data_IF_772898933860
#
_entry.id   IF_772898933860
#
_cell.length_a   1.000
_cell.length_b   1.000
_cell.length_c   1.000
_cell.angle_alpha   90.00
_cell.angle_beta   90.00
_cell.angle_gamma   90.00
#
_symmetry.space_group_name_H-M   'P 1'
#
loop_
_entity.id
_entity.type
_entity.pdbx_description
1 polymer ?
#
# COMPACT_ATOMS: atom_id res chain seq x y z
N UNK A 1 -31.21 -13.22 29.28
CA UNK A 1 -30.40 -12.06 29.25
C UNK A 1 -29.89 -11.62 27.78
N UNK A 2 -29.44 -13.41 27.24
CA UNK A 2 -28.35 -12.91 26.08
C UNK A 2 -29.12 -12.14 24.90
N UNK A 3 -30.19 -11.40 24.55
CA UNK A 3 -30.68 -10.76 23.50
C UNK A 3 -30.45 -9.50 23.40
N UNK A 4 -30.46 -8.53 24.69
CA UNK A 4 -29.70 -7.07 24.25
C UNK A 4 -28.28 -7.19 23.78
N UNK A 5 -27.49 -8.59 24.14
CA UNK A 5 -25.96 -8.60 24.03
C UNK A 5 -25.92 -8.92 22.29
N UNK A 6 -27.05 -9.78 21.91
CA UNK A 6 -26.77 -10.50 20.61
C UNK A 6 -26.91 -9.44 19.88
N UNK A 7 -28.30 -8.47 20.25
CA UNK A 7 -28.42 -6.96 19.33
C UNK A 7 -27.32 -6.02 19.11
N UNK A 8 -26.30 -6.06 20.17
CA UNK A 8 -25.15 -5.62 20.24
C UNK A 8 -24.09 -6.28 19.15
N UNK A 9 -24.06 -7.01 19.67
CA UNK A 9 -22.86 -7.87 18.58
C UNK A 9 -23.10 -7.85 17.50
N UNK A 10 -24.32 -8.11 16.86
CA UNK A 10 -25.03 -8.38 15.41
C UNK A 10 -24.92 -6.70 14.71
N UNK A 11 -25.14 -5.24 15.41
CA UNK A 11 -25.65 -4.04 15.29
C UNK A 11 -23.91 -3.98 15.11
N UNK A 12 -22.53 -4.16 15.94
CA UNK A 12 -21.07 -4.02 15.92
C UNK A 12 -20.48 -4.77 14.53
N UNK A 13 -21.14 -5.71 14.73
CA UNK A 13 -20.99 -6.89 13.17
C UNK A 13 -20.64 -6.05 12.23
N UNK A 14 -22.02 -5.43 11.90
CA UNK A 14 -22.72 -4.86 10.77
C UNK A 14 -21.81 -3.47 10.60
N UNK A 15 -21.82 -2.74 11.88
CA UNK A 15 -20.69 -1.54 11.66
C UNK A 15 -19.24 -1.83 11.57
N UNK A 16 -18.56 -2.84 11.75
CA UNK A 16 -17.44 -3.24 11.24
C UNK A 16 -17.24 -3.83 9.95
N UNK A 17 -18.61 -4.24 9.15
CA UNK A 17 -18.67 -4.64 7.78
C UNK A 17 -18.47 -3.63 7.45
N UNK A 18 -19.42 -2.12 7.29
CA UNK A 18 -18.92 -1.00 6.66
C UNK A 18 -17.89 -0.10 6.85
N UNK A 19 -17.10 -0.13 8.07
CA UNK A 19 -15.78 0.35 8.74
C UNK A 19 -14.87 -0.71 7.32
N UNK A 20 -14.98 -1.88 7.58
CA UNK A 20 -13.83 -3.12 6.87
C UNK A 20 -13.84 -2.67 5.66
N UNK A 21 -15.41 -2.19 4.72
CA UNK A 21 -15.12 -2.13 3.01
C UNK A 21 -14.70 -1.28 2.87
N UNK A 22 -15.16 0.15 4.02
CA UNK A 22 -14.22 1.61 3.50
C UNK A 22 -12.94 1.44 3.74
N UNK A 23 -12.21 1.01 4.56
CA UNK A 23 -10.68 0.44 4.57
C UNK A 23 -9.79 -0.51 3.51
N UNK A 24 -11.24 -1.24 2.88
CA UNK A 24 -10.63 -2.48 2.15
C UNK A 24 -10.87 -1.51 0.84
N UNK A 25 -11.66 -0.28 0.07
CA UNK A 25 -11.45 0.37 -0.94
C UNK A 25 -10.30 1.67 -0.61
N UNK A 26 -9.78 1.81 0.38
CA UNK A 26 -8.80 2.61 0.31
C UNK A 26 -7.59 1.63 0.38
N UNK A 27 -7.25 0.59 0.46
CA UNK A 27 -5.96 -0.56 0.44
C UNK A 27 -6.24 -0.71 -0.91
N UNK A 28 -7.83 -1.19 -1.56
CA UNK A 28 -7.37 -1.24 -2.89
C UNK A 28 -6.97 -0.45 -4.06
N UNK A 29 -7.42 0.98 -3.63
CA UNK A 29 -6.81 2.31 -4.40
C UNK A 29 -5.30 2.18 -4.36
N UNK A 30 -4.79 1.92 -3.16
CA UNK A 30 -3.35 2.32 -2.63
C UNK A 30 -2.59 1.19 -3.56
N UNK A 31 -3.06 -0.24 -3.51
CA UNK A 31 -2.49 -1.03 -4.53
C UNK A 31 -2.35 -1.04 -5.44
N UNK A 32 -3.53 -0.45 -6.56
CA UNK A 32 -3.21 0.10 -7.77
C UNK A 32 -2.36 0.88 -8.00
N UNK A 33 -2.70 2.25 -6.98
CA UNK A 33 -1.28 3.47 -7.34
C UNK A 33 0.19 2.60 -7.01
N UNK A 34 0.04 1.69 -5.88
CA UNK A 34 1.55 1.11 -5.78
C UNK A 34 1.74 0.06 -7.46
N UNK A 35 1.08 -0.65 -7.59
CA UNK A 35 1.08 -1.29 -9.02
C UNK A 35 1.61 -0.37 -10.53
N UNK A 36 0.77 0.57 -10.77
CA UNK A 36 1.49 1.42 -11.62
C UNK A 36 3.01 2.13 -11.02
N UNK A 37 3.05 2.32 -10.21
CA UNK A 37 4.42 3.18 -9.61
C UNK A 37 5.67 2.13 -9.72
N UNK A 38 5.16 0.18 -9.68
CA UNK A 38 6.33 -0.11 -9.84
C UNK A 38 6.04 -0.69 -11.49
N UNK A 39 5.47 -0.30 -11.83
CA UNK A 39 5.01 -0.23 -13.80
C UNK A 39 6.41 0.85 -14.31
N UNK A 40 5.74 2.08 -13.43
CA UNK A 40 6.60 3.56 -13.96
C UNK A 40 8.31 2.77 -13.61
N UNK A 41 8.60 2.28 -12.47
CA UNK A 41 10.03 2.59 -11.82
C UNK A 41 10.77 1.01 -13.11
N UNK A 42 9.84 -0.08 -13.21
CA UNK A 42 9.90 -0.34 -14.37
C UNK A 42 10.96 -0.49 -15.80
N UNK A 43 9.76 0.28 -16.35
CA UNK A 43 9.46 1.93 -17.25
C UNK A 43 11.25 2.29 -17.43
N UNK A 44 11.14 3.10 -16.07
CA UNK A 44 12.29 4.00 -16.06
C UNK A 44 13.85 2.73 -16.06
N UNK A 45 13.84 2.05 -15.65
CA UNK A 45 15.14 1.16 -15.33
C UNK A 45 15.24 1.33 -17.08
N UNK A 46 14.66 0.43 -17.48
CA UNK A 46 14.61 0.36 -19.47
C UNK A 46 15.43 1.74 -19.92
N UNK A 47 14.48 2.90 -19.86
CA UNK A 47 14.78 3.92 -20.42
C UNK A 47 16.10 4.25 -20.65
N UNK A 48 16.59 3.86 -18.90
CA UNK A 48 18.05 4.07 -17.98
C UNK A 48 19.00 3.03 -18.98
N UNK A 49 18.56 2.38 -19.62
CA UNK A 49 19.02 1.29 -19.77
C UNK A 49 19.66 1.53 -21.42
N UNK A 50 18.36 1.91 -21.88
CA UNK A 50 18.76 3.00 -23.49
C UNK A 50 19.32 4.71 -23.22
N UNK A 51 19.87 5.01 -21.87
CA UNK A 51 19.74 5.92 -22.00
C UNK A 51 19.28 7.41 -22.52
N UNK A 52 17.67 7.54 -22.36
CA UNK A 52 17.02 7.80 -22.80
C UNK A 52 16.56 8.70 -21.76
N UNK A 53 17.44 9.91 -21.28
CA UNK A 53 17.10 10.74 -20.27
C UNK A 53 15.54 11.56 -20.43
N UNK A 54 15.47 12.21 -21.55
CA UNK A 54 14.10 12.89 -21.31
C UNK A 54 12.54 12.03 -21.20
N UNK A 55 13.20 10.61 -21.65
CA UNK A 55 11.98 9.71 -21.02
C UNK A 55 11.89 9.35 -19.61
N UNK A 56 13.01 9.28 -18.93
CA UNK A 56 13.44 9.00 -17.65
C UNK A 56 13.02 10.35 -17.10
N UNK A 57 12.73 11.43 -17.25
CA UNK A 57 12.47 13.18 -16.78
C UNK A 57 10.81 12.68 -16.84
N UNK A 58 10.21 12.20 -17.58
CA UNK A 58 8.75 12.27 -17.55
C UNK A 58 7.99 11.27 -17.08
N UNK A 59 8.88 10.34 -17.10
CA UNK A 59 8.04 9.24 -16.25
C UNK A 59 8.63 8.62 -14.99
N UNK A 60 9.50 9.78 -14.37
CA UNK A 60 9.77 10.43 -12.70
C UNK A 60 8.75 11.07 -12.30
N UNK A 61 8.47 11.86 -13.33
CA UNK A 61 7.35 12.96 -12.90
C UNK A 61 5.91 11.79 -12.86
N UNK A 62 5.45 11.17 -13.50
CA UNK A 62 4.63 10.30 -13.53
C UNK A 62 4.66 9.90 -12.08
N UNK A 63 5.49 9.30 -12.13
CA UNK A 63 5.76 8.11 -10.68
C UNK A 63 5.62 9.20 -9.60
N UNK A 64 6.09 10.26 -9.55
CA UNK A 64 5.66 11.47 -8.42
C UNK A 64 4.14 11.37 -8.02
N UNK A 65 3.25 11.94 -9.12
CA UNK A 65 2.34 12.24 -9.33
C UNK A 65 1.09 10.70 -8.51
N UNK A 66 1.89 9.34 -9.04
CA UNK A 66 1.23 7.94 -8.03
C UNK A 66 1.60 8.13 -6.87
N UNK A 67 2.66 8.27 -6.44
CA UNK A 67 3.19 8.66 -4.36
C UNK A 67 2.16 9.58 -3.77
N UNK A 68 1.79 10.45 -4.69
CA UNK A 68 1.08 11.63 -3.88
C UNK A 68 -0.40 10.86 -3.93
N UNK A 69 -0.55 10.26 -4.36
CA UNK A 69 -2.00 9.47 -4.47
C UNK A 69 -1.75 8.60 -3.37
N UNK A 70 -0.67 7.57 -3.50
CA UNK A 70 -0.66 6.82 -2.22
C UNK A 70 -0.33 7.46 -0.92
N UNK A 71 -0.14 8.67 -0.90
CA UNK A 71 -0.01 9.42 0.75
C UNK A 71 -1.80 9.79 0.63
N UNK A 72 -1.83 10.06 -0.13
CA UNK A 72 -3.81 10.62 -0.22
C UNK A 72 -4.39 9.37 0.80
N UNK A 73 -4.23 8.19 0.30
CA UNK A 73 -5.02 7.20 0.55
C UNK A 73 -4.24 6.88 1.84
N UNK A 74 -2.62 6.79 2.44
CA UNK A 74 -2.13 6.40 3.72
C UNK A 74 -2.73 7.55 4.50
N UNK A 75 -3.13 9.15 4.43
CA UNK A 75 -4.03 9.89 5.09
C UNK A 75 -5.00 9.21 5.67
N UNK A 76 -5.87 9.09 4.67
CA UNK A 76 -7.34 8.62 4.22
C UNK A 76 -7.51 7.70 5.24
N UNK A 77 -6.71 6.08 5.29
CA UNK A 77 -6.40 5.34 6.40
C UNK A 77 -6.03 5.53 7.43
N UNK A 78 -5.37 6.68 7.83
CA UNK A 78 -4.95 7.18 9.10
C UNK A 78 -6.11 7.84 9.85
N UNK A 79 -6.81 8.29 8.99
CA UNK A 79 -7.72 8.78 9.62
C UNK A 79 -9.19 8.04 10.20
N UNK A 80 -9.23 7.13 9.69
CA UNK A 80 -9.88 6.01 9.61
C UNK A 80 -9.53 5.34 11.19
N UNK A 81 -8.29 4.59 11.23
CA UNK A 81 -7.61 4.55 12.16
C UNK A 81 -7.87 4.91 13.38
N UNK A 82 -7.78 6.16 13.69
CA UNK A 82 -7.84 6.86 14.65
C UNK A 82 -9.46 6.48 15.31
N UNK A 83 -10.87 6.64 14.51
CA UNK A 83 -11.60 6.60 14.34
C UNK A 83 -12.87 5.21 14.58
N UNK A 84 -11.64 4.20 14.24
CA UNK A 84 -12.26 3.20 14.88
C UNK A 84 -12.26 2.31 16.19
N UNK A 85 -12.72 1.30 16.55
CA UNK A 85 -12.66 0.57 17.96
C UNK A 85 -11.15 0.30 18.26
N UNK A 86 -10.16 0.31 19.32
CA UNK A 86 -8.89 0.04 19.74
C UNK A 86 -8.73 -1.55 19.17
N UNK A 87 -9.54 -2.14 19.32
CA UNK A 87 -9.38 -3.49 19.06
C UNK A 87 -9.31 -3.77 17.70
N UNK A 88 -10.34 -3.40 16.88
CA UNK A 88 -10.34 -3.62 15.32
C UNK A 88 -8.58 -2.22 14.66
N UNK A 89 -8.19 -1.55 15.29
CA UNK A 89 -7.47 -0.97 14.86
C UNK A 89 -5.71 -1.41 15.30
N UNK A 90 -5.64 -2.21 16.37
CA UNK A 90 -5.00 -3.00 16.65
C UNK A 90 -4.25 -4.25 15.64
N UNK A 91 -5.95 -4.97 14.87
CA UNK A 91 -5.40 -5.98 13.90
C UNK A 91 -5.32 -5.40 12.60
N UNK A 92 -5.89 -4.08 12.22
CA UNK A 92 -5.28 -3.29 11.30
C UNK A 92 -4.29 -2.79 11.46
N UNK A 93 -3.31 -2.50 11.75
CA UNK A 93 -2.60 -1.81 12.39
C UNK A 93 -0.77 -3.31 12.24
N UNK A 94 -1.51 -3.89 12.89
CA UNK A 94 -0.70 -5.60 12.40
C UNK A 94 -0.90 -5.66 11.24
N UNK A 95 -2.04 -6.32 10.17
CA UNK A 95 -2.12 -6.48 9.18
C UNK A 95 -1.42 -5.62 7.98
N UNK A 96 -1.60 -4.51 8.20
CA UNK A 96 -0.81 -3.14 7.15
C UNK A 96 0.82 -3.61 7.75
N UNK A 97 1.16 -3.76 8.93
CA UNK A 97 2.58 -3.93 9.31
C UNK A 97 2.98 -5.35 9.05
N UNK A 98 2.31 -6.04 8.56
CA UNK A 98 2.90 -7.53 7.74
C UNK A 98 2.76 -8.64 8.41
N UNK A 99 2.30 -8.54 10.19
CA UNK A 99 2.81 -9.32 11.17
C UNK A 99 1.51 -10.36 11.00
N UNK A 100 0.17 -10.29 10.33
CA UNK A 100 -0.68 -11.25 10.40
C UNK A 100 -1.04 -11.78 9.18
N UNK A 101 -1.27 -12.85 8.82
CA UNK A 101 -1.12 -13.92 7.68
C UNK A 101 -2.13 -13.92 7.18
N UNK A 102 -3.13 -14.38 7.21
CA UNK A 102 -4.36 -14.83 7.27
C UNK A 102 -5.42 -14.82 8.63
N UNK A 103 -6.41 -14.23 8.17
CA UNK A 103 -7.60 -14.26 9.49
C UNK A 103 -8.52 -14.08 8.79
N UNK A 104 -9.51 -15.14 9.66
CA UNK A 104 -11.13 -15.57 9.41
C UNK A 104 -11.95 -14.73 10.36
N UNK A 105 -11.34 -13.40 11.27
CA UNK A 105 -11.82 -13.04 12.46
C UNK A 105 -12.54 -11.84 11.72
N UNK A 106 -12.64 -11.60 10.78
CA UNK A 106 -13.66 -10.33 10.53
C UNK A 106 -14.02 -10.35 9.03
N UNK A 107 -14.33 -11.72 9.01
CA UNK A 107 -14.77 -12.65 7.38
C UNK A 107 -14.48 -11.96 6.35
N UNK A 108 -15.48 -12.10 5.21
CA UNK A 108 -14.97 -11.79 3.66
C UNK A 108 -14.00 -10.33 3.72
N UNK A 109 -14.69 -9.57 4.23
CA UNK A 109 -13.57 -7.90 4.45
C UNK A 109 -12.56 -7.86 4.69
N UNK A 110 -12.07 -8.93 6.36
CA UNK A 110 -11.21 -8.52 7.01
C UNK A 110 -9.88 -9.55 5.68
N UNK A 111 -10.77 -10.29 5.47
CA UNK A 111 -9.26 -11.27 4.64
C UNK A 111 -9.20 -10.81 3.19
N UNK A 112 -9.90 -9.97 2.41
CA UNK A 112 -10.14 -9.32 1.41
C UNK A 112 -8.71 -8.22 1.68
N UNK A 113 -8.67 -8.04 3.42
CA UNK A 113 -7.66 -6.59 3.59
C UNK A 113 -6.73 -7.33 3.85
N UNK A 114 -6.68 -8.19 4.37
CA UNK A 114 -5.46 -8.98 4.61
C UNK A 114 -4.38 -9.20 3.58
N UNK A 115 -5.38 -9.75 2.67
CA UNK A 115 -4.56 -9.82 0.75
C UNK A 115 -4.57 -8.67 0.37
N UNK A 116 -4.78 -7.41 0.49
CA UNK A 116 -4.57 -6.35 -0.46
C UNK A 116 -3.61 -5.63 0.32
N UNK A 117 -3.74 -5.66 1.74
CA UNK A 117 -1.99 -5.55 2.40
C UNK A 117 -0.95 -6.30 1.82
N UNK A 118 -0.59 -7.75 1.76
CA UNK A 118 -0.09 -8.52 1.39
C UNK A 118 0.22 -8.05 0.15
N UNK A 119 -0.24 -7.96 -0.94
CA UNK A 119 -0.23 -7.96 -2.27
C UNK A 119 0.30 -6.55 -2.36
N UNK A 120 0.45 -5.70 -1.90
CA UNK A 120 0.79 -4.16 -1.46
C UNK A 120 2.46 -3.88 -1.24
N UNK A 121 2.14 -4.83 -0.21
CA UNK A 121 3.57 -5.38 0.25
C UNK A 121 4.97 -5.76 -0.52
N UNK A 122 4.31 -6.80 -1.46
CA UNK A 122 4.94 -7.52 -2.16
C UNK A 122 4.99 -6.82 -3.92
N UNK A 123 4.36 -5.89 -3.75
CA UNK A 123 4.71 -4.91 -5.18
C UNK A 123 5.77 -3.99 -4.20
N UNK A 124 5.41 -3.31 -2.94
CA UNK A 124 6.68 -2.91 -2.90
C UNK A 124 8.06 -3.29 -2.65
N UNK A 125 8.33 -4.15 -2.20
CA UNK A 125 9.29 -4.98 -1.87
C UNK A 125 9.94 -4.86 -3.30
N UNK A 126 9.16 -5.37 -4.08
CA UNK A 126 9.94 -5.31 -6.04
C UNK A 126 10.01 -4.37 -6.23
N UNK A 127 9.14 -2.95 -6.31
CA UNK A 127 9.52 -2.31 -6.36
C UNK A 127 11.09 -1.32 -6.20
N UNK A 128 11.02 -1.32 -4.64
CA UNK A 128 12.11 -1.03 -4.09
C UNK A 128 13.44 -1.67 -4.30
N UNK A 129 13.37 -2.81 -4.80
CA UNK A 129 14.65 -4.14 -5.50
C UNK A 129 14.82 -3.42 -6.67
N UNK A 130 13.87 -3.24 -7.66
CA UNK A 130 13.93 -2.36 -9.30
C UNK A 130 15.00 -0.90 -9.24
N UNK A 131 14.60 -0.05 -7.99
CA UNK A 131 14.96 1.26 -7.76
C UNK A 131 16.39 1.06 -7.30
N UNK A 132 16.56 0.17 -5.91
CA UNK A 132 18.08 -0.33 -5.56
C UNK A 132 19.06 -0.87 -6.94
N UNK A 133 18.57 -1.65 -8.03
CA UNK A 133 19.53 -2.06 -9.14
C UNK A 133 19.48 -0.67 -10.14
N UNK A 134 18.64 0.10 -10.20
CA UNK A 134 18.70 1.58 -10.90
C UNK A 134 19.95 2.45 -9.89
N UNK A 135 19.51 2.31 -8.94
CA UNK A 135 20.77 3.53 -7.99
C UNK A 135 22.27 2.36 -8.00
N UNK A 136 22.62 1.29 -8.24
CA UNK A 136 23.72 0.95 -8.60
C UNK A 136 24.06 1.12 -9.45
N UNK A 137 23.42 1.49 -10.46
CA UNK A 137 24.14 1.44 -11.88
C UNK A 137 24.51 2.82 -12.02
N UNK A 138 23.74 3.71 -11.76
CA UNK A 138 23.50 5.28 -11.98
C UNK A 138 24.78 5.40 -10.91
N UNK A 139 25.28 5.19 -9.69
CA UNK A 139 26.17 4.98 -9.15
C UNK A 139 27.84 4.52 -9.51
N UNK A 140 27.34 3.47 -10.42
CA UNK A 140 28.52 3.05 -10.86
C UNK A 140 29.00 3.23 -12.53
N UNK A 141 27.85 4.34 -13.02
CA UNK A 141 28.20 4.61 -14.61
C UNK A 141 28.39 6.51 -14.15
N UNK A 142 28.22 6.82 -13.29
CA UNK A 142 28.05 8.30 -12.51
C UNK A 142 28.95 8.38 -11.28
N UNK A 143 29.54 7.76 -10.99
CA UNK A 143 30.43 7.60 -9.54
C UNK A 143 30.69 9.27 -8.74
N UNK A 144 30.98 10.18 -10.35
CA UNK A 144 31.13 11.36 -9.45
C UNK A 144 30.02 12.04 -8.96
N UNK A 145 28.83 11.72 -9.10
CA UNK A 145 27.63 11.70 -7.90
C UNK A 145 27.53 11.36 -6.64
N UNK A 146 27.85 10.45 -6.29
CA UNK A 146 28.37 9.62 -5.14
C UNK A 146 29.02 10.23 -4.02
N UNK A 147 30.38 10.71 -4.86
CA UNK A 147 30.98 11.59 -3.81
C UNK A 147 31.07 13.03 -3.36
N UNK A 148 29.81 13.30 -3.94
CA UNK A 148 28.78 14.46 -3.25
C UNK A 148 28.31 14.32 -2.24
#
# INVERSE_FOLDING_TARGET
>A
MRRPQRKRDVVMEQNYGELLTEIAKILQKKYAHMSEISRLTTEMAEELSRDDRVSVQMTLGMRGEELEKVRECDHKLHLFLSSVPPELREWLTEVIAGKVGSSEKYGKEGMLIVRLAGNTRTVWERTMTIDRHMNKRLAGADSFYTDR
#
